data_IF_505573531100
#
_entry.id   IF_505573531100
#
_cell.length_a   1.000
_cell.length_b   1.000
_cell.length_c   1.000
_cell.angle_alpha   90.00
_cell.angle_beta   90.00
_cell.angle_gamma   90.00
#
_symmetry.space_group_name_H-M   'P 1'
#
loop_
_entity.id
_entity.type
_entity.pdbx_description
1 polymer ?
#
# COMPACT_ATOMS: atom_id res chain seq x y z
N UNK A 1 -66.41 17.32 -36.59
CA UNK A 1 -65.62 18.04 -37.16
C UNK A 1 -64.41 18.39 -36.77
N UNK A 2 -63.59 17.91 -37.39
CA UNK A 2 -62.84 17.66 -38.26
C UNK A 2 -61.13 18.79 -37.70
N UNK A 3 -60.27 18.05 -36.99
CA UNK A 3 -59.03 17.46 -37.87
C UNK A 3 -58.14 19.02 -38.67
N UNK A 4 -56.81 18.92 -38.04
CA UNK A 4 -55.59 19.67 -39.27
C UNK A 4 -54.68 18.81 -38.40
N UNK A 5 -54.14 17.99 -39.25
CA UNK A 5 -52.49 17.65 -39.40
C UNK A 5 -51.71 17.82 -39.89
N UNK A 6 -50.83 18.05 -39.31
CA UNK A 6 -49.13 18.04 -40.13
C UNK A 6 -48.44 19.36 -40.48
N UNK A 7 -47.45 19.65 -40.73
CA UNK A 7 -45.96 18.53 -41.07
C UNK A 7 -44.77 19.90 -40.80
N UNK A 8 -43.96 18.98 -40.59
CA UNK A 8 -42.66 19.76 -40.52
C UNK A 8 -41.54 19.59 -40.02
N UNK A 9 -41.34 18.21 -40.53
CA UNK A 9 -39.73 17.51 -40.51
C UNK A 9 -38.99 18.06 -41.74
N UNK A 10 -37.86 18.71 -41.21
CA UNK A 10 -37.07 19.02 -42.86
C UNK A 10 -35.86 19.56 -42.02
N UNK A 11 -34.36 18.38 -41.93
CA UNK A 11 -33.36 18.87 -42.92
C UNK A 11 -32.50 19.89 -41.49
N UNK A 12 -31.82 19.19 -40.98
CA UNK A 12 -30.64 19.48 -40.96
C UNK A 12 -29.10 18.33 -41.04
N UNK A 13 -29.03 17.97 -42.01
CA UNK A 13 -27.93 17.13 -42.37
C UNK A 13 -26.67 17.48 -42.68
N UNK A 14 -25.28 17.22 -41.94
CA UNK A 14 -23.88 17.46 -43.07
C UNK A 14 -23.14 18.58 -42.02
N UNK A 15 -22.70 18.44 -41.39
CA UNK A 15 -21.33 18.60 -41.28
C UNK A 15 -20.36 18.15 -40.38
N UNK A 16 -20.37 16.81 -41.29
CA UNK A 16 -18.86 15.36 -41.28
C UNK A 16 -17.55 16.29 -42.01
N UNK A 17 -16.87 16.85 -41.28
CA UNK A 17 -15.00 17.17 -41.48
C UNK A 17 -14.77 16.36 -40.75
N UNK A 18 -13.88 15.02 -41.28
CA UNK A 18 -12.84 14.68 -42.53
C UNK A 18 -11.59 15.67 -41.71
N UNK A 19 -11.02 15.77 -40.76
CA UNK A 19 -9.62 15.82 -40.85
C UNK A 19 -8.67 14.22 -40.51
N UNK A 20 -8.58 14.29 -42.31
CA UNK A 20 -7.58 13.51 -42.33
C UNK A 20 -6.05 13.80 -42.01
N UNK A 21 -5.36 13.46 -41.39
CA UNK A 21 -3.82 13.61 -40.55
C UNK A 21 -3.56 12.61 -40.57
N UNK A 22 -2.63 12.53 -41.76
CA UNK A 22 -1.89 11.62 -42.19
C UNK A 22 -0.38 11.47 -41.22
N UNK A 23 -0.23 10.21 -41.21
CA UNK A 23 0.91 9.71 -40.26
C UNK A 23 2.72 10.16 -41.03
N UNK A 24 3.30 10.86 -40.23
CA UNK A 24 4.38 9.70 -40.74
C UNK A 24 4.97 8.62 -39.63
N UNK A 25 5.52 7.48 -40.05
CA UNK A 25 6.09 6.73 -39.98
C UNK A 25 7.34 7.43 -39.87
N UNK A 26 8.41 6.98 -38.94
CA UNK A 26 9.91 7.10 -38.62
C UNK A 26 10.32 7.74 -37.34
N UNK A 27 10.84 6.19 -36.30
CA UNK A 27 12.01 5.42 -36.68
C UNK A 27 12.56 4.55 -35.69
N UNK A 28 12.41 3.58 -35.15
CA UNK A 28 13.55 2.93 -35.07
C UNK A 28 14.39 2.57 -35.40
N UNK A 29 15.72 2.89 -34.86
CA UNK A 29 16.63 2.05 -33.99
C UNK A 29 17.50 2.39 -32.66
N UNK A 30 17.82 2.45 -31.62
CA UNK A 30 18.97 1.67 -31.14
C UNK A 30 19.09 0.88 -30.00
N UNK A 31 19.30 -0.21 -30.10
CA UNK A 31 19.69 -0.75 -29.40
C UNK A 31 20.96 -0.90 -28.62
N UNK A 32 21.06 0.18 -27.58
CA UNK A 32 22.10 -0.70 -26.34
C UNK A 32 22.53 -1.99 -25.79
N UNK A 33 23.54 -2.51 -26.27
CA UNK A 33 23.85 -2.85 -26.09
C UNK A 33 24.30 -3.44 -24.51
N UNK A 34 23.60 -4.21 -23.59
CA UNK A 34 24.11 -4.88 -21.87
C UNK A 34 25.36 -5.30 -22.45
N UNK A 35 26.63 -4.95 -22.10
CA UNK A 35 27.58 -5.86 -22.03
C UNK A 35 28.10 -5.12 -20.39
N UNK A 36 27.66 -5.98 -19.70
CA UNK A 36 27.66 -6.35 -18.39
C UNK A 36 28.37 -7.44 -18.24
N UNK A 37 29.86 -7.94 -18.75
CA UNK A 37 30.82 -8.75 -18.66
C UNK A 37 30.99 -8.81 -16.69
N UNK A 38 30.25 -9.71 -16.09
CA UNK A 38 30.25 -9.90 -14.95
C UNK A 38 30.92 -11.08 -14.92
N UNK A 39 32.40 -11.63 -14.87
CA UNK A 39 33.19 -12.54 -14.52
C UNK A 39 32.29 -13.53 -13.97
N UNK A 40 32.77 -14.89 -14.16
CA UNK A 40 32.37 -15.96 -13.49
C UNK A 40 33.77 -16.16 -12.87
N UNK A 41 34.03 -15.79 -11.96
CA UNK A 41 35.15 -15.92 -10.54
C UNK A 41 34.73 -17.17 -9.54
N UNK A 42 35.03 -18.38 -9.87
CA UNK A 42 34.90 -19.43 -9.14
C UNK A 42 35.84 -19.72 -7.88
N UNK A 43 35.81 -19.65 -6.71
CA UNK A 43 36.75 -19.85 -5.83
C UNK A 43 36.62 -19.20 -4.30
N UNK A 44 35.91 -19.86 -3.74
CA UNK A 44 36.62 -20.10 -1.99
C UNK A 44 36.67 -18.43 -1.45
N UNK A 45 36.11 -18.20 -0.50
CA UNK A 45 36.33 -17.77 1.02
C UNK A 45 35.24 -17.36 1.85
N UNK A 46 34.90 -17.77 2.72
CA UNK A 46 34.52 -17.41 3.92
C UNK A 46 35.21 -16.16 4.23
N UNK A 47 34.83 -14.64 4.47
CA UNK A 47 35.16 -13.59 5.42
C UNK A 47 34.07 -13.76 6.65
N UNK A 48 35.01 -14.28 7.52
CA UNK A 48 35.05 -14.07 8.94
C UNK A 48 34.22 -13.30 9.16
N UNK A 49 33.22 -13.25 10.47
CA UNK A 49 31.85 -12.09 10.99
C UNK A 49 32.77 -11.16 11.46
N UNK A 50 33.00 -9.92 11.78
CA UNK A 50 33.60 -8.91 12.34
C UNK A 50 32.52 -8.90 13.96
N UNK A 51 33.17 -9.95 15.01
CA UNK A 51 32.90 -9.49 15.86
C UNK A 51 32.57 -8.15 16.20
N UNK A 52 31.30 -7.76 16.64
CA UNK A 52 31.05 -6.11 16.65
C UNK A 52 31.27 -6.23 18.87
N UNK A 53 32.07 -6.05 19.05
CA UNK A 53 32.65 -6.27 20.51
C UNK A 53 31.83 -5.20 21.21
N UNK A 54 30.28 -5.11 21.83
CA UNK A 54 29.79 -4.14 22.13
C UNK A 54 30.09 -4.24 23.21
N UNK A 55 30.54 -2.97 24.31
CA UNK A 55 31.14 -3.26 25.17
C UNK A 55 29.94 -3.21 26.34
N UNK A 56 29.90 -3.97 27.33
CA UNK A 56 29.56 -3.65 29.05
C UNK A 56 29.20 -2.55 29.07
N UNK A 57 28.23 -2.17 29.71
CA UNK A 57 27.67 -0.78 29.99
C UNK A 57 27.14 -0.08 30.36
N UNK A 58 26.20 -0.65 31.07
CA UNK A 58 24.76 0.12 30.84
C UNK A 58 23.95 -0.61 32.43
N UNK A 59 24.10 -0.83 33.45
CA UNK A 59 23.62 -1.21 34.62
C UNK A 59 22.22 -0.39 34.77
N UNK A 60 21.39 -1.23 34.81
CA UNK A 60 19.84 -0.64 34.47
C UNK A 60 19.60 -0.99 36.52
N UNK A 61 19.39 -0.16 37.25
CA UNK A 61 18.98 -0.29 38.44
C UNK A 61 17.93 -0.91 38.68
N UNK A 62 18.04 -2.03 39.31
CA UNK A 62 16.36 -3.18 39.77
C UNK A 62 15.66 -2.02 40.68
N UNK A 63 15.32 -1.01 40.12
CA UNK A 63 14.57 -0.28 41.13
C UNK A 63 12.89 -1.33 40.41
N UNK A 64 12.20 -1.90 41.17
CA UNK A 64 10.56 -2.25 41.44
C UNK A 64 10.29 -0.75 40.80
N UNK A 65 9.74 -0.43 39.57
CA UNK A 65 8.51 0.56 39.39
C UNK A 65 7.03 0.32 39.81
N UNK A 66 6.78 -0.12 40.74
CA UNK A 66 5.18 -0.10 40.94
C UNK A 66 4.42 0.87 40.32
N UNK A 67 4.00 0.65 39.28
CA UNK A 67 3.05 1.48 38.35
C UNK A 67 1.73 0.53 38.46
N UNK A 68 1.12 1.41 39.74
CA UNK A 68 -0.05 1.44 39.82
C UNK A 68 -0.77 2.71 39.00
N UNK A 69 -0.82 2.51 37.60
CA UNK A 69 -1.45 3.56 36.65
C UNK A 69 -1.97 3.11 35.79
N UNK A 70 -2.90 2.56 35.48
CA UNK A 70 -4.01 2.45 34.67
C UNK A 70 -4.31 3.38 33.42
N UNK A 71 -2.83 3.13 32.24
CA UNK A 71 -2.51 3.01 30.74
C UNK A 71 -2.81 1.83 30.16
N UNK A 72 -3.75 1.35 29.99
CA UNK A 72 -3.57 0.05 29.52
C UNK A 72 -4.60 0.75 28.13
N UNK A 73 -3.72 1.52 26.85
CA UNK A 73 -4.21 1.14 25.89
C UNK A 73 -3.14 0.80 24.46
N UNK A 74 -3.62 -0.49 24.53
CA UNK A 74 -3.24 -1.13 23.04
C UNK A 74 -1.61 -1.41 22.97
N UNK A 75 -1.23 -1.66 24.23
CA UNK A 75 -0.05 -3.12 23.97
C UNK A 75 -0.49 -4.12 23.63
N UNK A 76 -0.43 -4.57 22.43
CA UNK A 76 -0.87 -5.59 21.89
C UNK A 76 0.22 -7.01 22.53
N UNK A 77 -0.29 -7.86 23.58
CA UNK A 77 0.36 -9.06 23.96
C UNK A 77 0.93 -10.03 22.68
N UNK A 78 2.47 -9.95 22.01
CA UNK A 78 2.64 -10.45 21.11
C UNK A 78 2.27 -11.82 20.83
N UNK A 79 1.89 -12.96 19.67
CA UNK A 79 1.52 -14.04 20.34
C UNK A 79 -0.26 -14.30 20.63
N UNK A 80 -0.87 -13.02 20.76
CA UNK A 80 -2.35 -13.34 21.40
C UNK A 80 -3.00 -13.37 20.06
N UNK A 81 -2.92 -14.30 19.06
CA UNK A 81 -3.91 -14.01 17.59
C UNK A 81 -4.19 -15.89 17.27
N UNK A 82 -5.30 -15.58 16.55
CA UNK A 82 -5.60 -16.68 15.87
C UNK A 82 -4.63 -16.40 13.87
N UNK A 83 -4.38 -17.36 14.01
CA UNK A 83 -3.50 -17.55 12.23
C UNK A 83 -4.13 -18.01 11.49
N UNK A 84 -4.28 -17.83 10.13
CA UNK A 84 -5.06 -18.38 9.37
C UNK A 84 -5.50 -17.20 8.28
N UNK A 85 -6.80 -16.64 8.01
CA UNK A 85 -6.88 -15.45 7.24
C UNK A 85 -7.47 -14.53 7.85
N UNK A 86 -6.16 -13.44 7.82
CA UNK A 86 -6.36 -11.82 8.48
C UNK A 86 -7.13 -11.23 7.98
N UNK A 87 -7.54 -9.98 8.31
CA UNK A 87 -8.02 -8.73 7.59
C UNK A 87 -6.95 -7.42 8.16
N UNK A 88 -7.07 -7.00 6.97
CA UNK A 88 -6.10 -5.79 6.89
C UNK A 88 -7.12 -4.31 6.34
N UNK A 89 -8.00 -3.26 7.29
CA UNK A 89 -8.86 -2.32 7.13
C UNK A 89 -7.76 -0.89 6.84
N UNK A 90 -7.58 -0.49 5.76
CA UNK A 90 -6.77 1.04 5.89
C UNK A 90 -8.01 1.93 4.91
N UNK A 91 -7.54 3.24 5.64
CA UNK A 91 -7.86 4.48 5.09
C UNK A 91 -6.71 4.87 4.41
N UNK A 92 -6.40 5.63 3.39
CA UNK A 92 -5.58 6.58 2.57
C UNK A 92 -5.77 7.58 2.56
N UNK A 93 -5.27 8.83 2.57
CA UNK A 93 -5.75 10.49 2.92
C UNK A 93 -4.69 10.69 1.39
N UNK A 94 -4.86 11.66 0.31
CA UNK A 94 -4.75 11.73 -0.69
C UNK A 94 -3.57 12.90 0.08
N UNK A 95 -2.22 13.51 -0.75
CA UNK A 95 -1.80 14.55 -0.71
C UNK A 95 -2.27 15.65 -0.58
N UNK A 96 -2.18 16.87 0.82
CA UNK A 96 -2.64 18.05 0.35
C UNK A 96 -3.89 18.45 0.06
N UNK A 97 -4.98 17.39 1.32
CA UNK A 97 -6.31 17.42 0.86
C UNK A 97 -6.80 17.59 2.18
N UNK A 98 -7.30 18.66 2.51
CA UNK A 98 -7.43 19.42 3.81
C UNK A 98 -7.32 18.86 4.89
N UNK A 99 -8.11 18.97 6.10
CA UNK A 99 -7.29 18.74 7.79
C UNK A 99 -7.07 16.81 7.32
N UNK A 100 -7.40 16.49 6.37
CA UNK A 100 -7.25 14.90 6.72
C UNK A 100 -5.57 14.37 6.55
N UNK A 101 -4.75 15.63 5.62
CA UNK A 101 -3.27 15.31 4.87
C UNK A 101 -3.27 16.68 4.57
N UNK A 102 -2.60 17.75 5.00
CA UNK A 102 -2.22 18.45 4.53
C UNK A 102 -0.60 18.06 3.89
N UNK A 103 -0.12 17.32 4.00
CA UNK A 103 1.37 16.70 3.72
C UNK A 103 1.22 16.07 2.25
N UNK A 104 2.99 16.58 1.67
CA UNK A 104 3.38 15.76 0.45
C UNK A 104 2.86 14.68 0.33
N UNK A 105 3.28 13.79 1.31
CA UNK A 105 3.03 12.49 1.67
C UNK A 105 1.46 11.75 2.16
N UNK A 106 1.53 10.33 1.62
CA UNK A 106 0.09 9.61 2.22
C UNK A 106 0.76 9.67 3.60
N UNK A 107 -1.14 9.76 3.49
CA UNK A 107 -1.76 9.47 5.16
C UNK A 107 -2.40 7.93 5.38
N UNK A 108 -1.57 7.39 6.30
CA UNK A 108 -2.92 6.09 6.83
C UNK A 108 -3.12 5.93 7.75
N UNK A 109 -4.18 5.43 7.99
CA UNK A 109 -5.01 4.54 9.15
C UNK A 109 -4.84 2.95 8.33
N UNK A 110 -4.64 2.34 9.60
CA UNK A 110 -4.40 0.80 9.26
C UNK A 110 -5.05 0.14 10.88
N UNK A 111 -5.78 -0.72 10.52
CA UNK A 111 -6.42 -1.56 11.71
C UNK A 111 -6.34 -3.05 10.89
N UNK A 112 -5.26 -3.85 11.80
CA UNK A 112 -5.32 -5.30 11.16
C UNK A 112 -6.03 -6.46 12.52
N UNK A 113 -6.48 -7.35 11.49
CA UNK A 113 -7.61 -8.32 12.22
C UNK A 113 -7.01 -9.71 12.25
N UNK A 114 -7.21 -10.45 13.07
CA UNK A 114 -6.89 -11.95 13.20
C UNK A 114 -8.00 -12.68 12.75
N UNK A 115 -7.97 -13.34 12.16
CA UNK A 115 -8.68 -15.05 11.64
C UNK A 115 -10.31 -14.98 12.02
N UNK A 116 -10.42 -14.78 13.61
CA UNK A 116 -11.50 -14.55 13.96
C UNK A 116 -12.23 -12.88 14.02
N UNK A 117 -11.68 -12.03 13.57
CA UNK A 117 -12.00 -10.59 13.44
C UNK A 117 -11.41 -9.72 14.46
N UNK A 118 -10.81 -10.62 15.27
CA UNK A 118 -10.00 -9.20 16.84
C UNK A 118 -9.12 -8.57 15.93
N UNK A 119 -9.28 -7.23 16.22
CA UNK A 119 -8.44 -6.50 16.65
C UNK A 119 -7.13 -6.50 16.75
N UNK A 120 -5.75 -6.81 16.44
CA UNK A 120 -4.89 -7.06 16.95
C UNK A 120 -3.44 -6.28 16.57
N UNK A 121 -3.88 -5.07 16.09
CA UNK A 121 -3.11 -3.98 15.48
C UNK A 121 -3.80 -2.69 15.02
N UNK A 122 -3.02 -1.71 15.50
CA UNK A 122 -3.81 -0.56 14.86
C UNK A 122 -2.76 0.28 14.47
N UNK A 123 -2.72 1.48 13.90
CA UNK A 123 -1.83 2.43 13.35
C UNK A 123 -2.39 3.59 12.97
N UNK A 124 -2.64 5.00 13.22
CA UNK A 124 -3.13 6.16 12.99
C UNK A 124 -2.25 7.04 12.67
N UNK A 125 -2.27 7.99 11.68
CA UNK A 125 -1.73 9.18 10.89
C UNK A 125 -0.37 9.00 10.68
N UNK A 126 -0.22 7.47 9.81
CA UNK A 126 1.25 7.18 9.42
C UNK A 126 1.24 7.78 7.95
N UNK A 127 2.51 8.73 8.21
CA UNK A 127 2.92 9.32 6.73
C UNK A 127 4.03 8.27 5.85
N UNK A 128 3.54 8.38 5.51
CA UNK A 128 4.47 7.51 4.09
C UNK A 128 4.55 8.28 2.47
N UNK A 129 6.23 8.50 2.47
CA UNK A 129 6.28 8.95 1.59
C UNK A 129 5.90 7.80 -0.32
N UNK A 130 6.21 8.53 -1.20
CA UNK A 130 6.20 7.88 -2.66
C UNK A 130 6.86 6.71 -2.84
N UNK A 131 6.65 5.42 -2.59
CA UNK A 131 7.70 3.91 -2.75
C UNK A 131 7.93 3.95 -1.70
N UNK A 132 7.71 4.73 -0.77
CA UNK A 132 8.45 4.49 0.84
C UNK A 132 7.58 3.20 1.39
N UNK A 133 8.61 3.12 2.93
CA UNK A 133 7.54 1.65 3.25
C UNK A 133 7.25 2.84 4.99
N UNK A 134 5.87 1.85 5.20
CA UNK A 134 5.46 2.57 6.53
C UNK A 134 5.10 0.60 7.19
N UNK A 135 5.75 0.84 8.61
CA UNK A 135 5.14 -0.15 9.11
C UNK A 135 4.32 -0.23 10.28
N UNK A 136 3.67 -1.21 10.17
CA UNK A 136 1.83 -1.64 10.82
C UNK A 136 2.56 -2.25 12.02
N UNK A 137 2.88 -2.02 13.32
CA UNK A 137 2.96 -2.98 14.82
C UNK A 137 1.32 -3.75 15.46
N UNK A 138 1.15 -4.82 15.45
CA UNK A 138 0.35 -5.66 15.46
C UNK A 138 0.93 -6.74 16.48
N UNK A 139 0.14 -7.82 17.08
CA UNK A 139 -0.41 -9.34 17.70
C UNK A 139 0.60 -9.95 16.88
N UNK A 140 1.01 -9.55 15.43
CA UNK A 140 1.30 -10.74 14.79
C UNK A 140 3.14 -10.99 15.09
N UNK A 141 3.98 -11.66 14.68
CA UNK A 141 5.60 -11.73 14.40
C UNK A 141 6.06 -10.75 14.19
N UNK A 142 5.65 -10.57 12.78
CA UNK A 142 6.34 -9.68 11.64
C UNK A 142 5.60 -8.38 11.74
N UNK A 143 6.43 -7.36 11.65
CA UNK A 143 5.87 -6.07 10.87
C UNK A 143 5.46 -6.41 9.50
N UNK A 144 3.84 -5.81 9.73
CA UNK A 144 3.35 -5.14 8.21
C UNK A 144 3.56 -3.99 7.83
N UNK A 145 4.01 -4.12 6.47
CA UNK A 145 4.82 -3.48 5.59
C UNK A 145 3.31 -2.52 4.50
N UNK A 146 2.99 -1.29 4.67
CA UNK A 146 2.56 -0.36 3.72
C UNK A 146 3.26 0.52 3.06
N UNK A 147 3.03 0.19 1.52
CA UNK A 147 4.15 0.85 0.17
C UNK A 147 2.91 1.73 -0.29
N UNK A 148 2.26 3.24 -0.44
CA UNK A 148 2.17 3.47 -1.66
C UNK A 148 2.75 3.70 -2.95
N UNK A 149 2.00 4.06 -3.78
CA UNK A 149 2.47 4.67 -5.40
C UNK A 149 2.74 5.91 -5.34
N UNK A 150 2.61 6.32 -6.31
CA UNK A 150 2.85 7.49 -6.95
C UNK A 150 1.77 8.90 -6.94
N UNK A 151 0.87 8.50 -7.83
CA UNK A 151 0.19 8.85 -7.82
C UNK A 151 -1.46 8.28 -7.36
N UNK A 152 -2.32 8.92 -6.80
CA UNK A 152 -4.11 8.70 -6.12
C UNK A 152 -4.31 7.37 -6.91
N UNK A 153 -4.15 7.35 -8.16
CA UNK A 153 -4.91 5.77 -8.55
C UNK A 153 -3.83 4.84 -8.45
N UNK A 154 -2.68 4.96 -7.99
CA UNK A 154 -1.72 3.64 -7.68
C UNK A 154 -2.14 2.75 -6.67
N UNK A 155 -1.92 1.55 -7.36
CA UNK A 155 -2.28 0.27 -6.16
C UNK A 155 -1.57 0.78 -4.52
N UNK A 156 -2.11 0.32 -3.70
CA UNK A 156 -1.06 0.27 -2.51
C UNK A 156 -0.70 -1.23 -2.28
N UNK A 157 1.03 -1.18 -2.20
CA UNK A 157 1.39 -2.25 -1.87
C UNK A 157 1.46 -2.66 0.23
N UNK A 158 1.44 -4.03 0.06
CA UNK A 158 1.79 -4.45 0.88
C UNK A 158 2.69 -5.44 0.85
N UNK A 159 3.21 -6.37 2.41
CA UNK A 159 4.26 -6.94 2.52
C UNK A 159 3.80 -7.47 4.10
N UNK A 160 3.86 -8.65 4.27
CA UNK A 160 4.38 -9.21 5.63
C UNK A 160 4.48 -10.44 5.31
N UNK A 161 5.51 -11.11 6.50
CA UNK A 161 6.17 -12.62 5.85
C UNK A 161 7.20 -13.03 4.77
N UNK A 162 7.69 -12.17 3.87
CA UNK A 162 7.95 -12.47 2.91
C UNK A 162 7.04 -12.46 1.95
N UNK A 163 5.76 -12.26 2.07
CA UNK A 163 4.36 -12.75 1.30
C UNK A 163 4.43 -10.86 0.77
N UNK A 164 4.15 -10.32 -0.34
CA UNK A 164 3.72 -9.21 -1.26
C UNK A 164 2.50 -9.50 -1.82
N UNK A 165 1.52 -8.84 -1.93
CA UNK A 165 0.39 -8.10 -2.75
C UNK A 165 0.31 -6.57 -2.91
N UNK A 166 -0.59 -6.15 -3.87
CA UNK A 166 -1.15 -5.15 -3.63
C UNK A 166 -2.66 -4.46 -4.11
N UNK A 167 -3.16 -3.68 -4.08
CA UNK A 167 -5.11 -3.63 -3.94
C UNK A 167 -5.41 -4.23 -5.33
N UNK A 168 -4.47 -3.45 -6.31
CA UNK A 168 -4.57 -4.08 -8.10
C UNK A 168 -4.48 -5.67 -8.35
N UNK A 169 -4.00 -6.52 -7.74
CA UNK A 169 -4.13 -7.94 -8.24
C UNK A 169 -4.75 -8.75 -6.74
N UNK A 170 -5.49 -9.52 -7.12
CA UNK A 170 -6.03 -10.30 -6.17
C UNK A 170 -5.84 -12.28 -6.68
N UNK A 171 -5.51 -13.20 -5.58
CA UNK A 171 -5.65 -14.36 -6.02
C UNK A 171 -5.88 -15.03 -4.17
N UNK A 172 -5.61 -16.00 -4.25
CA UNK A 172 -6.29 -17.33 -3.40
C UNK A 172 -5.39 -16.60 -1.67
N UNK A 173 -4.26 -15.93 -2.32
CA UNK A 173 -3.28 -16.10 -0.97
C UNK A 173 -3.75 -14.45 -0.38
N UNK A 174 -4.30 -13.56 -1.12
CA UNK A 174 -4.58 -12.01 -1.04
C UNK A 174 -5.46 -11.47 -1.69
N UNK A 175 -6.51 -10.70 -1.01
CA UNK A 175 -7.49 -10.46 -1.97
C UNK A 175 -7.89 -9.22 -1.30
N UNK A 176 -8.21 -7.66 -1.84
CA UNK A 176 -8.62 -6.85 -1.68
C UNK A 176 -9.43 -6.08 -2.08
N UNK A 177 -10.07 -5.29 -1.71
CA UNK A 177 -11.66 -4.48 -1.97
C UNK A 177 -11.40 -2.71 -1.76
N UNK A 178 -11.32 -2.19 -2.95
CA UNK A 178 -10.84 -0.74 -2.04
C UNK A 178 -12.12 0.18 -2.80
N UNK A 179 -12.40 1.43 -2.08
CA UNK A 179 -13.54 1.89 -2.71
C UNK A 179 -12.58 3.17 -3.46
N UNK A 180 -13.56 4.22 -4.24
CA UNK A 180 -13.18 5.44 -4.81
C UNK A 180 -12.20 6.64 -3.65
N UNK A 181 -11.86 7.45 -3.77
CA UNK A 181 -11.36 8.54 -2.63
C UNK A 181 -12.65 9.56 -2.70
N UNK A 182 -13.49 9.63 -1.68
CA UNK A 182 -14.56 10.54 -1.06
C UNK A 182 -13.66 11.47 -0.21
N UNK A 183 -14.44 12.71 -0.24
CA UNK A 183 -13.67 13.76 0.84
C UNK A 183 -12.23 13.59 0.71
N UNK A 184 -11.08 13.07 -0.46
CA UNK A 184 -9.91 13.22 0.31
C UNK A 184 -9.20 11.84 0.64
N UNK A 185 -10.27 10.88 1.18
CA UNK A 185 -9.54 10.11 1.71
C UNK A 185 -10.45 8.79 1.02
N UNK A 186 -9.58 7.58 0.63
CA UNK A 186 -9.92 6.18 0.21
C UNK A 186 -10.12 5.40 1.30
N UNK A 187 -10.58 4.12 1.19
CA UNK A 187 -10.78 2.85 2.21
C UNK A 187 -10.26 1.47 1.79
N UNK A 188 -9.91 0.81 2.10
CA UNK A 188 -9.68 -0.97 1.60
C UNK A 188 -9.90 -1.85 2.63
N UNK A 189 -10.45 -2.68 2.76
CA UNK A 189 -10.55 -4.07 3.09
C UNK A 189 -9.48 -5.29 2.02
N UNK A 190 -8.79 -5.87 3.12
CA UNK A 190 -7.70 -6.42 2.34
C UNK A 190 -7.74 -7.61 3.38
N UNK A 191 -7.48 -9.37 2.73
CA UNK A 191 -7.34 -10.30 3.60
C UNK A 191 -5.57 -11.02 2.94
N UNK A 192 -5.24 -11.70 3.93
CA UNK A 192 -4.17 -12.13 4.12
C UNK A 192 -3.37 -12.98 5.16
N UNK A 193 -2.82 -14.30 4.59
CA UNK A 193 -2.32 -15.26 5.53
C UNK A 193 -1.67 -14.49 6.73
N UNK A 194 -1.87 -14.93 7.42
CA UNK A 194 -1.07 -14.47 8.77
C UNK A 194 -0.79 -15.81 9.98
N UNK A 195 0.66 -16.58 10.57
CA UNK A 195 1.20 -17.79 10.38
C UNK A 195 2.33 -17.28 11.81
#
# INVERSE_FOLDING_TARGET
>A
MARSTGLLAILFTLFVHLILFASPASAAPVNDEITVLAKRDEGTAHPANPEVEISEGFAHPAGEFEVDGELEDQHWKRGSYQSGWCGLHFTQYQKHQGPGNDTSKYRFDVIVKDSKGATIGETKAMVVGDHSRGGVYSALPKVLIVKPGSKDRDSVGFAYDGAHWDTGRHNRRHWCKVGRYDGGARQGDCGFTCN
#
